data_IF_160252491909
#
_entry.id   IF_160252491909
#
_cell.length_a   1.000
_cell.length_b   1.000
_cell.length_c   1.000
_cell.angle_alpha   90.00
_cell.angle_beta   90.00
_cell.angle_gamma   90.00
#
_symmetry.space_group_name_H-M   'P 1'
#
loop_
_entity.id
_entity.type
_entity.pdbx_description
1 polymer ?
#
# COMPACT_ATOMS: atom_id res chain seq x y z
N UNK A 1 4.87 7.74 -9.35
CA UNK A 1 5.67 7.17 -9.34
C UNK A 1 5.53 5.36 -9.57
N UNK A 2 6.53 4.81 -10.59
CA UNK A 2 5.79 3.58 -10.85
C UNK A 2 6.97 2.98 -10.41
N UNK A 3 6.92 1.95 -9.31
CA UNK A 3 7.80 1.03 -8.90
C UNK A 3 8.11 0.13 -9.40
N UNK A 4 9.80 -0.64 -9.61
CA UNK A 4 10.22 -1.88 -10.34
C UNK A 4 9.51 -3.17 -9.42
N UNK A 5 9.39 -4.33 -9.92
CA UNK A 5 8.77 -5.59 -9.17
C UNK A 5 10.27 -6.56 -8.67
N UNK A 6 11.11 -5.55 -8.30
CA UNK A 6 12.35 -5.77 -7.22
C UNK A 6 12.33 -5.19 -6.26
N UNK A 7 12.79 -6.33 -5.22
CA UNK A 7 12.53 -5.66 -3.57
C UNK A 7 13.82 -4.24 -3.29
N UNK A 8 15.22 -4.52 -3.63
CA UNK A 8 15.95 -4.01 -3.50
C UNK A 8 15.84 -2.53 -4.37
N UNK A 9 15.49 -2.56 -5.38
CA UNK A 9 14.96 -1.41 -5.91
C UNK A 9 13.91 -0.41 -6.06
N UNK A 10 13.00 -1.44 -5.23
CA UNK A 10 12.14 -0.71 -4.72
C UNK A 10 11.85 -0.14 -3.45
N UNK A 11 12.91 -0.64 -2.57
CA UNK A 11 12.79 0.06 -1.05
C UNK A 11 13.75 1.16 -1.54
N UNK A 12 14.95 1.32 -2.48
CA UNK A 12 16.04 2.45 -2.62
C UNK A 12 15.19 3.07 -3.13
N UNK A 13 14.14 3.28 -4.45
CA UNK A 13 13.22 4.10 -4.32
C UNK A 13 12.12 4.71 -3.57
N UNK A 14 11.47 3.73 -2.62
CA UNK A 14 10.96 4.28 -1.68
C UNK A 14 11.65 5.25 -0.31
N UNK A 15 13.13 4.84 -0.10
CA UNK A 15 13.67 5.41 0.86
C UNK A 15 14.32 7.07 0.44
N UNK A 16 14.53 6.79 -1.24
CA UNK A 16 14.60 8.36 -1.97
C UNK A 16 13.50 9.18 -1.72
N UNK A 17 12.49 8.79 -1.95
CA UNK A 17 10.95 9.58 -1.54
C UNK A 17 10.50 10.39 -0.73
N UNK A 18 10.73 9.18 0.43
CA UNK A 18 10.76 10.05 1.95
C UNK A 18 12.10 10.72 2.04
N UNK A 19 12.88 10.33 1.66
CA UNK A 19 14.40 11.31 2.30
C UNK A 19 14.39 12.46 1.40
N UNK A 20 13.99 12.58 0.41
CA UNK A 20 13.91 13.71 -1.07
C UNK A 20 12.13 14.71 -0.80
N UNK A 21 11.30 14.26 -0.85
CA UNK A 21 10.28 14.58 -1.45
C UNK A 21 9.76 15.14 0.28
N UNK A 22 9.42 14.60 1.50
CA UNK A 22 9.25 14.27 3.13
C UNK A 22 8.11 14.43 2.73
N UNK A 23 7.27 13.55 2.13
CA UNK A 23 5.54 13.66 1.86
C UNK A 23 4.69 13.86 3.02
N UNK A 24 3.97 14.06 2.81
CA UNK A 24 2.47 14.15 3.99
C UNK A 24 1.87 12.78 4.23
N UNK A 25 1.98 12.06 2.96
CA UNK A 25 1.53 10.89 3.17
C UNK A 25 1.83 10.55 2.08
N UNK A 26 2.40 8.89 1.76
CA UNK A 26 2.80 7.94 0.53
C UNK A 26 1.30 6.75 0.35
N UNK A 27 0.56 6.88 -0.85
CA UNK A 27 -0.61 5.98 -1.08
C UNK A 27 0.57 4.89 -2.40
N UNK A 28 0.04 3.48 -1.84
CA UNK A 28 0.80 2.89 -2.85
C UNK A 28 -0.38 2.15 -3.03
N UNK A 29 -0.25 1.99 -4.48
CA UNK A 29 -1.49 0.97 -5.33
C UNK A 29 -0.73 -0.12 -6.24
N UNK A 30 -1.29 -1.23 -5.41
CA UNK A 30 -0.83 -2.77 -6.05
C UNK A 30 -1.95 -3.53 -6.92
N UNK A 31 -1.62 -4.55 -7.40
CA UNK A 31 -2.73 -5.34 -8.11
C UNK A 31 -2.92 -6.32 -7.72
N UNK A 32 -4.48 -6.95 -7.07
CA UNK A 32 -4.22 -8.00 -7.06
C UNK A 32 -5.04 -9.09 -7.67
N UNK A 33 -4.25 -9.85 -8.40
CA UNK A 33 -4.43 -10.38 -9.87
C UNK A 33 -6.10 -11.56 -9.35
N UNK A 34 -6.42 -11.89 -8.43
CA UNK A 34 -7.66 -12.64 -8.57
C UNK A 34 -8.67 -11.66 -7.55
N UNK A 35 -8.59 -10.40 -7.79
CA UNK A 35 -9.81 -9.67 -7.07
C UNK A 35 -10.70 -9.63 -7.82
N UNK A 36 -12.12 -9.36 -8.36
CA UNK A 36 -13.07 -9.12 -9.15
C UNK A 36 -13.97 -7.97 -8.48
N UNK A 37 -13.56 -6.93 -9.43
CA UNK A 37 -14.48 -5.10 -8.74
C UNK A 37 -14.08 -5.34 -7.78
N UNK A 38 -12.97 -5.65 -6.93
CA UNK A 38 -12.88 -4.87 -5.24
C UNK A 38 -11.53 -4.60 -5.33
N UNK A 39 -11.65 -3.48 -4.23
CA UNK A 39 -10.42 -2.43 -3.94
C UNK A 39 -10.38 -3.06 -2.24
N UNK A 40 -9.15 -3.35 -1.79
CA UNK A 40 -8.81 -3.97 -0.48
C UNK A 40 -7.85 -2.47 0.26
N UNK A 41 -8.20 -2.11 1.36
CA UNK A 41 -8.08 -0.98 2.20
C UNK A 41 -6.91 -1.91 3.01
N UNK A 42 -5.54 -1.96 3.14
CA UNK A 42 -4.92 -2.88 3.97
C UNK A 42 -4.13 -1.72 4.97
N UNK A 43 -4.44 -2.05 6.20
CA UNK A 43 -4.24 -1.29 7.21
C UNK A 43 -2.88 -1.43 8.09
N UNK A 44 -2.01 -2.63 7.22
CA UNK A 44 -0.98 -3.76 8.16
C UNK A 44 0.21 -3.66 7.33
N UNK A 45 1.65 -3.56 7.32
CA UNK A 45 2.70 -4.09 6.49
C UNK A 45 3.37 -5.00 7.45
N UNK A 46 3.89 -5.94 7.08
CA UNK A 46 4.96 -6.95 7.96
C UNK A 46 6.17 -6.68 7.34
N UNK A 47 7.01 -7.31 8.53
CA UNK A 47 8.27 -7.17 7.80
C UNK A 47 9.38 -8.53 7.52
N UNK A 48 8.38 -9.76 7.56
CA UNK A 48 8.90 -11.14 7.56
C UNK A 48 7.74 -11.77 6.88
N UNK A 49 8.73 -12.85 6.12
CA UNK A 49 7.85 -14.09 5.47
C UNK A 49 8.28 -13.52 3.49
N UNK A 50 9.03 -13.09 3.64
CA UNK A 50 9.27 -12.84 2.13
C UNK A 50 9.95 -14.21 1.55
N UNK A 51 9.29 -15.05 0.65
CA UNK A 51 10.29 -16.18 0.48
C UNK A 51 10.29 -16.13 -1.49
N UNK A 52 8.87 -15.70 -1.73
CA UNK A 52 8.84 -15.53 -3.30
C UNK A 52 9.73 -14.56 -4.28
N UNK A 53 10.61 -14.80 -5.05
CA UNK A 53 11.15 -14.57 -5.81
C UNK A 53 10.52 -13.26 -6.70
N UNK A 54 11.63 -11.95 -6.79
CA UNK A 54 10.81 -11.28 -7.84
C UNK A 54 11.14 -11.13 -8.76
N UNK A 55 10.73 -10.68 -10.17
CA UNK A 55 11.21 -10.22 -11.29
C UNK A 55 12.75 -10.42 -12.06
N UNK A 56 13.40 -9.88 -11.29
CA UNK A 56 15.26 -10.55 -11.50
C UNK A 56 15.53 -11.60 -10.57
N UNK A 57 14.44 -12.90 -10.58
CA UNK A 57 14.51 -13.63 -9.47
C UNK A 57 15.43 -13.88 -7.38
N UNK A 58 15.12 -12.43 -7.11
CA UNK A 58 15.76 -12.98 -5.79
C UNK A 58 14.64 -12.57 -5.15
N UNK A 59 14.89 -12.72 -3.78
CA UNK A 59 14.15 -12.38 -2.77
C UNK A 59 14.68 -11.91 -1.43
N UNK A 60 14.53 -10.94 -0.72
CA UNK A 60 15.08 -10.63 0.66
C UNK A 60 16.27 -11.23 1.54
N UNK A 61 17.02 -11.13 1.31
CA UNK A 61 18.25 -11.23 2.45
C UNK A 61 17.37 -11.89 3.66
N UNK A 62 17.63 -13.02 4.62
CA UNK A 62 17.03 -13.37 5.90
C UNK A 62 15.27 -13.28 5.23
N UNK A 63 14.40 -13.07 4.43
CA UNK A 63 13.10 -13.36 3.85
C UNK A 63 12.48 -11.90 4.82
N UNK A 64 12.88 -10.95 5.44
CA UNK A 64 12.61 -9.40 6.05
C UNK A 64 12.92 -8.36 5.21
N UNK A 65 12.24 -7.26 5.09
CA UNK A 65 12.68 -6.27 4.99
C UNK A 65 13.28 -5.05 5.28
N UNK A 66 13.10 -4.94 6.67
CA UNK A 66 14.35 -3.57 7.40
C UNK A 66 14.67 -5.37 8.31
N UNK A 67 16.46 -5.38 8.72
CA UNK A 67 16.96 -6.10 9.50
C UNK A 67 16.46 -5.30 11.10
N UNK A 68 16.24 -6.21 12.08
CA UNK A 68 15.77 -5.95 13.30
C UNK A 68 14.65 -4.58 13.01
N UNK A 69 13.90 -4.47 11.90
CA UNK A 69 12.73 -3.57 12.37
C UNK A 69 11.25 -4.97 13.16
N UNK A 70 10.48 -3.28 13.56
CA UNK A 70 9.54 -4.09 14.16
C UNK A 70 8.49 -5.31 13.59
N UNK A 71 8.36 -6.19 13.58
CA UNK A 71 7.56 -7.09 13.19
C UNK A 71 6.15 -6.73 12.31
N UNK A 72 5.45 -5.96 12.41
CA UNK A 72 4.75 -5.04 11.41
C UNK A 72 4.41 -3.25 11.64
N UNK A 73 4.02 -2.95 11.21
CA UNK A 73 3.82 -1.42 11.30
C UNK A 73 1.98 -1.22 10.81
N UNK A 74 1.49 -0.62 11.51
CA UNK A 74 0.26 -0.25 11.14
C UNK A 74 0.19 1.36 10.65
N UNK A 75 -0.15 1.63 9.48
CA UNK A 75 -0.36 2.90 9.07
C UNK A 75 -0.85 3.93 10.22
N UNK A 76 -0.99 5.38 10.05
CA UNK A 76 -1.67 6.24 10.46
C UNK A 76 -3.01 6.52 10.61
N UNK A 77 -3.26 6.33 8.90
CA UNK A 77 -4.60 5.92 8.48
C UNK A 77 -5.05 4.93 8.81
N UNK A 78 -6.25 4.82 9.36
CA UNK A 78 -7.22 4.42 9.70
C UNK A 78 -8.36 3.42 8.88
N UNK A 79 -7.73 2.41 8.18
CA UNK A 79 -8.75 2.02 7.15
C UNK A 79 -9.65 1.59 7.33
N UNK A 80 -9.99 1.14 8.31
CA UNK A 80 -11.25 0.08 9.09
C UNK A 80 -12.23 1.49 9.30
N UNK A 81 -12.05 2.83 9.86
CA UNK A 81 -12.78 3.80 9.56
C UNK A 81 -13.01 4.44 8.40
N UNK A 82 -12.31 4.47 7.38
CA UNK A 82 -12.47 4.62 5.89
C UNK A 82 -13.30 3.81 5.46
N UNK A 83 -13.13 2.62 5.59
CA UNK A 83 -13.49 1.64 4.96
C UNK A 83 -15.13 1.48 5.14
N UNK A 84 -15.72 1.85 6.30
CA UNK A 84 -16.70 2.26 6.81
C UNK A 84 -18.02 2.80 6.54
N UNK A 85 -17.34 4.46 6.36
CA UNK A 85 -17.51 5.47 5.99
C UNK A 85 -17.84 6.02 4.51
N UNK A 86 -16.81 4.89 3.90
CA UNK A 86 -16.87 5.57 2.42
C UNK A 86 -17.48 4.91 1.53
N UNK A 87 -18.21 5.04 0.62
CA UNK A 87 -19.10 4.40 -0.62
C UNK A 87 -18.47 5.06 -1.98
N UNK A 88 -17.77 3.90 -2.81
CA UNK A 88 -17.34 4.34 -4.12
C UNK A 88 -17.87 3.77 -5.14
N UNK A 89 -18.34 4.21 -6.28
CA UNK A 89 -19.24 3.50 -6.99
C UNK A 89 -18.41 3.18 -8.26
N UNK A 90 -19.62 1.45 -8.40
CA UNK A 90 -18.80 0.62 -9.59
C UNK A 90 -17.81 -0.43 -9.07
N UNK A 91 -17.64 -0.22 -7.71
CA UNK A 91 -16.02 -0.85 -7.01
C UNK A 91 -16.73 -1.11 -5.61
N UNK A 92 -16.81 -2.66 -5.53
CA UNK A 92 -16.45 -3.27 -4.03
C UNK A 92 -15.47 -2.81 -2.99
N UNK A 93 -15.38 -2.13 -1.82
CA UNK A 93 -14.04 -1.91 -1.34
C UNK A 93 -14.35 -2.66 0.38
N UNK A 94 -12.84 -3.54 0.54
CA UNK A 94 -12.92 -4.31 2.10
C UNK A 94 -11.84 -3.71 2.56
N UNK A 95 -11.86 -4.06 3.40
CA UNK A 95 -10.87 -3.53 4.75
C UNK A 95 -10.04 -5.36 5.43
N UNK A 96 -8.38 -4.76 4.70
CA UNK A 96 -7.82 -5.73 5.32
C UNK A 96 -6.75 -5.72 5.92
N UNK A 97 -5.89 -6.63 7.34
CA UNK A 97 -5.03 -6.31 7.67
C UNK A 97 -3.71 -7.02 7.09
N UNK A 98 -3.73 -7.46 6.18
CA UNK A 98 -2.43 -8.31 5.18
C UNK A 98 -2.35 -7.92 4.34
N UNK A 99 -1.36 -7.15 3.91
CA UNK A 99 -0.90 -7.00 2.31
C UNK A 99 -0.19 -8.02 1.55
N UNK A 100 -0.21 -9.37 1.77
CA UNK A 100 0.49 -10.40 1.62
C UNK A 100 1.79 -10.71 2.05
N UNK A 101 2.96 -11.61 0.95
CA UNK A 101 3.89 -11.27 1.29
C UNK A 101 4.77 -11.49 0.43
N UNK A 102 4.59 -10.97 -0.52
CA UNK A 102 5.02 -10.18 -1.71
C UNK A 102 5.30 -8.64 -1.76
N UNK A 103 6.33 -8.23 -3.27
CA UNK A 103 6.39 -6.95 -3.56
C UNK A 103 5.63 -5.60 -2.65
N UNK A 104 4.42 -5.87 -3.11
CA UNK A 104 3.36 -5.28 -2.27
C UNK A 104 3.52 -4.46 -0.58
N UNK A 105 3.82 -5.64 0.07
CA UNK A 105 3.77 -5.81 1.36
C UNK A 105 5.18 -5.27 1.94
N UNK A 106 5.90 -5.68 0.84
CA UNK A 106 7.31 -5.14 1.36
C UNK A 106 7.62 -3.46 0.72
N UNK A 107 7.03 -3.65 0.01
CA UNK A 107 7.40 -1.79 -0.40
C UNK A 107 6.62 -0.73 0.41
N UNK A 108 4.88 -1.86 0.89
CA UNK A 108 4.52 -0.77 1.72
C UNK A 108 4.69 -0.52 3.06
N UNK A 109 5.73 -1.58 3.71
CA UNK A 109 6.55 -1.78 4.64
C UNK A 109 7.75 -1.07 5.15
N UNK A 110 8.21 -0.73 3.81
CA UNK A 110 9.45 0.15 3.76
C UNK A 110 8.86 1.43 3.83
N UNK A 111 8.04 1.48 3.51
CA UNK A 111 7.38 3.03 3.34
C UNK A 111 7.13 3.39 4.81
N UNK A 112 6.43 2.46 5.63
CA UNK A 112 5.66 2.77 6.77
C UNK A 112 7.05 2.51 7.71
N UNK A 113 7.74 2.19 7.58
CA UNK A 113 9.43 2.27 8.31
C UNK A 113 9.33 3.39 8.01
N UNK A 114 9.98 4.03 7.19
CA UNK A 114 11.04 5.57 6.57
C UNK A 114 9.55 6.85 6.70
N UNK A 115 8.85 6.41 6.63
CA UNK A 115 7.38 7.25 6.40
C UNK A 115 7.09 7.17 8.34
N UNK A 116 7.44 6.64 9.33
CA UNK A 116 6.70 6.45 10.71
C UNK A 116 5.72 6.69 10.60
N UNK A 117 5.09 5.86 10.16
CA UNK A 117 3.15 5.04 9.84
C UNK A 117 2.57 5.91 8.49
N UNK A 118 2.93 6.83 8.27
CA UNK A 118 2.11 7.85 6.74
C UNK A 118 2.43 7.71 5.58
N UNK A 119 2.33 6.19 5.51
CA UNK A 119 2.04 5.37 4.41
C UNK A 119 0.59 4.41 4.38
N UNK A 120 -0.20 4.43 2.88
CA UNK A 120 -1.01 3.64 3.49
C UNK A 120 -1.10 2.80 1.60
N UNK A 121 -1.74 1.47 1.36
CA UNK A 121 -2.00 0.68 1.11
C UNK A 121 -3.02 0.24 -0.38
N UNK A 122 -3.18 -0.07 -1.33
CA UNK A 122 -4.65 0.07 -1.97
C UNK A 122 -4.32 -1.32 -2.89
N UNK A 123 -4.81 -2.78 -2.56
CA UNK A 123 -4.98 -3.31 -3.81
C UNK A 123 -6.14 -2.88 -4.76
N UNK A 124 -5.85 -3.18 -5.68
CA UNK A 124 -7.21 -3.35 -7.02
C UNK A 124 -7.01 -3.92 -7.83
N UNK A 125 -8.42 -3.88 -8.08
CA UNK A 125 -8.68 -5.38 -9.37
C UNK A 125 -7.99 -4.82 -10.86
N UNK A 126 -7.32 -6.12 -10.87
CA UNK A 126 -7.51 -6.40 -12.80
C UNK A 126 -8.34 -5.01 -13.50
N UNK A 127 -8.15 -4.51 -14.75
CA UNK A 127 -9.05 -3.60 -15.24
C UNK A 127 -9.86 -4.90 -15.73
N UNK A 128 -11.26 -4.35 -16.16
CA UNK A 128 -11.79 -5.30 -16.45
C UNK A 128 -13.06 -4.25 -17.40
N UNK A 129 -14.12 -5.02 -18.58
CA UNK A 129 -15.70 -4.41 -18.75
C UNK A 129 -16.35 -3.74 -17.72
N UNK A 130 -16.71 -4.03 -16.83
CA UNK A 130 -16.82 -3.27 -15.31
C UNK A 130 -16.63 -2.38 -14.41
N UNK A 131 -14.73 -2.71 -14.46
CA UNK A 131 -14.26 -2.02 -13.49
C UNK A 131 -13.25 -1.01 -14.42
N UNK A 132 -13.15 -0.41 -15.54
CA UNK A 132 -13.07 0.61 -16.39
C UNK A 132 -11.72 1.46 -15.33
N UNK A 133 -10.43 1.63 -16.33
CA UNK A 133 -9.95 2.90 -15.68
C UNK A 133 -10.26 3.81 -15.16
N UNK A 134 -10.86 4.41 -15.57
CA UNK A 134 -11.97 5.56 -15.17
C UNK A 134 -13.08 5.65 -14.14
N UNK A 135 -13.45 4.42 -13.49
CA UNK A 135 -13.97 4.19 -12.42
C UNK A 135 -13.19 3.38 -11.49
N UNK A 136 -12.37 3.20 -11.68
CA UNK A 136 -11.15 2.63 -10.73
C UNK A 136 -10.25 4.10 -10.27
N UNK A 137 -10.10 5.21 -11.30
CA UNK A 137 -9.46 6.34 -10.98
C UNK A 137 -10.12 6.98 -10.32
N UNK A 138 -11.38 7.14 -10.61
CA UNK A 138 -12.35 8.00 -9.84
C UNK A 138 -12.33 7.38 -8.15
N UNK A 139 -12.51 5.79 -8.26
CA UNK A 139 -12.42 5.45 -6.70
C UNK A 139 -11.07 5.79 -5.50
N UNK A 140 -10.26 5.98 -6.52
CA UNK A 140 -8.53 5.93 -6.24
C UNK A 140 -8.77 7.26 -5.81
N UNK A 141 -9.01 8.70 -6.41
CA UNK A 141 -9.42 9.56 -5.57
C UNK A 141 -10.41 9.90 -4.78
N UNK A 142 -11.29 9.53 -4.39
CA UNK A 142 -11.92 9.49 -3.60
C UNK A 142 -11.56 8.96 -2.15
N UNK A 143 -10.67 7.72 -2.75
CA UNK A 143 -10.34 7.09 -1.41
C UNK A 143 -8.88 7.75 -0.62
N UNK A 144 -8.06 8.37 -1.29
CA UNK A 144 -7.04 9.01 -1.04
C UNK A 144 -7.78 10.31 -0.70
N UNK A 145 -8.62 11.61 -0.94
CA UNK A 145 -9.15 12.60 -0.40
C UNK A 145 -9.43 12.07 0.91
N UNK A 146 -10.11 10.82 1.42
CA UNK A 146 -10.31 10.41 2.28
C UNK A 146 -9.42 10.13 3.37
N UNK A 147 -8.55 9.72 2.92
CA UNK A 147 -6.91 9.39 3.74
C UNK A 147 -6.36 10.53 3.80
N UNK A 148 -6.00 12.05 3.15
CA UNK A 148 -6.13 12.96 3.13
C UNK A 148 -6.41 13.82 4.49
N UNK A 149 -7.58 13.69 4.63
CA UNK A 149 -8.48 14.50 5.74
C UNK A 149 -8.08 14.16 7.03
N UNK A 150 -7.69 12.26 7.51
CA UNK A 150 -7.35 11.92 8.83
C UNK A 150 -5.47 12.51 8.88
N UNK A 151 -4.90 13.01 7.68
CA UNK A 151 -4.18 13.15 8.12
C UNK A 151 -4.03 14.57 8.82
N UNK A 152 -4.99 15.34 8.46
CA UNK A 152 -5.63 16.85 9.07
C UNK A 152 -5.80 16.60 10.46
N UNK A 153 -6.57 15.92 10.95
CA UNK A 153 -7.07 15.28 12.46
C UNK A 153 -6.31 14.98 13.05
N UNK A 154 -5.09 14.46 12.78
CA UNK A 154 -4.15 14.64 13.68
C UNK A 154 -2.63 15.93 14.35
N UNK A 155 -3.18 16.80 13.48
CA UNK A 155 -2.34 18.15 13.61
C UNK A 155 -2.57 19.24 14.40
N UNK A 156 -4.50 19.01 14.84
CA UNK A 156 -5.08 19.74 16.18
C UNK A 156 -5.04 19.15 17.20
#
# INVERSE_FOLDING_TARGET
VQLPVVYQKAKEQVFKIWTTLQPLLVVHVGLASAAKALIILEQCGKNKGYQERDACGFHPEGGCCVLDGPEKIESTINMKTLWKNISVEGVDVIFSRDAGRYICDFTYYASLYYGSGRAAFIHVPPLSKSVTAATLGKALQTLILAMLKQCGEERE
#
